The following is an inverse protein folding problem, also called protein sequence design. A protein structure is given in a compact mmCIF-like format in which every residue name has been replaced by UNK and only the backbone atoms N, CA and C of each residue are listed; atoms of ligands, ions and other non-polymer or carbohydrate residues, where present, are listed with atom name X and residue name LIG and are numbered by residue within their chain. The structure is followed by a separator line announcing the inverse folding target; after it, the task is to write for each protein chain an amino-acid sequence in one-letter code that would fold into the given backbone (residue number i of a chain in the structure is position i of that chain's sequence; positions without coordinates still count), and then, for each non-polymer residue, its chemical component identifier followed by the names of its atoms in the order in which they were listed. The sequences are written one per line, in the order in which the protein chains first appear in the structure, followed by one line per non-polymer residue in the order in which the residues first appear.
data_IF_655253213060
#
_entry.id   IF_655253213060
#
_cell.length_a   1.000
_cell.length_b   1.000
_cell.length_c   1.000
_cell.angle_alpha   90.00
_cell.angle_beta   90.00
_cell.angle_gamma   90.00
#
_symmetry.space_group_name_H-M   'P 1'
#
loop_
_entity.id
_entity.type
_entity.pdbx_description
1 polymer ?
#
# COMPACT_ATOMS: atom_id res chain seq x y z
N UNK A 1 70.98 -5.10 -27.36
CA UNK A 1 71.65 -4.33 -26.43
C UNK A 1 71.39 -4.64 -25.13
N UNK A 2 71.57 -5.43 -24.23
CA UNK A 2 71.10 -4.80 -23.07
C UNK A 2 71.59 -3.96 -22.34
N UNK A 3 70.63 -2.93 -21.10
CA UNK A 3 70.94 -2.46 -20.54
C UNK A 3 70.41 -2.60 -19.34
N UNK A 4 70.96 -3.00 -18.44
CA UNK A 4 70.09 -3.70 -16.75
C UNK A 4 71.17 -2.12 -16.16
N UNK A 5 70.35 -1.84 -15.39
CA UNK A 5 71.00 -1.02 -14.09
C UNK A 5 69.96 -0.89 -13.06
N UNK A 6 70.36 -1.80 -12.14
CA UNK A 6 69.26 -1.72 -10.40
C UNK A 6 70.09 -0.42 -10.26
N UNK A 7 69.70 0.18 -9.13
CA UNK A 7 69.73 -0.03 -7.45
C UNK A 7 68.63 0.95 -7.06
N UNK A 8 68.02 0.27 -6.20
CA UNK A 8 67.32 0.84 -4.76
C UNK A 8 67.81 2.23 -4.22
N UNK A 9 66.51 2.87 -3.81
CA UNK A 9 66.70 3.30 -2.51
C UNK A 9 65.61 3.87 -2.09
N UNK A 10 65.41 3.50 -1.11
CA UNK A 10 64.42 3.58 0.21
C UNK A 10 63.05 4.43 0.06
N UNK A 11 61.93 4.24 0.48
CA UNK A 11 60.38 4.89 0.98
C UNK A 11 59.28 4.23 1.52
N UNK A 12 58.95 4.54 2.36
CA UNK A 12 57.66 3.30 2.74
C UNK A 12 56.17 4.49 3.00
N UNK A 13 55.02 3.52 3.27
CA UNK A 13 53.75 4.15 2.79
C UNK A 13 53.51 4.46 2.33
N UNK A 14 52.50 4.14 1.15
CA UNK A 14 51.14 4.19 0.69
C UNK A 14 50.15 2.98 0.77
N UNK A 15 49.18 3.51 1.40
CA UNK A 15 48.55 2.35 1.87
C UNK A 15 47.91 1.62 0.96
N UNK A 16 47.36 0.16 1.09
CA UNK A 16 46.31 -0.09 -0.04
C UNK A 16 44.97 0.39 0.21
N UNK A 17 44.49 1.25 -0.61
CA UNK A 17 43.06 1.66 -0.57
C UNK A 17 42.26 0.63 -1.85
N UNK A 18 41.57 0.18 -1.05
CA UNK A 18 40.72 -1.20 -1.37
C UNK A 18 39.60 -0.44 -2.00
N UNK A 19 39.52 -0.24 -3.42
CA UNK A 19 38.54 0.36 -4.06
C UNK A 19 37.31 -0.37 -3.88
N UNK A 20 36.26 0.26 -3.28
CA UNK A 20 35.11 -0.37 -2.99
C UNK A 20 33.88 0.16 -4.48
N UNK A 21 33.48 -1.17 -4.24
CA UNK A 21 32.57 -2.35 -5.47
C UNK A 21 31.47 -0.91 -5.77
N UNK A 22 31.38 -0.29 -6.85
CA UNK A 22 29.90 0.49 -7.06
C UNK A 22 29.06 -0.09 -6.63
N UNK A 23 27.80 0.36 -5.57
CA UNK A 23 27.10 -0.28 -4.89
C UNK A 23 25.75 0.35 -6.03
N UNK A 24 25.58 -0.70 -6.75
CA UNK A 24 24.55 -0.45 -8.15
C UNK A 24 22.90 -0.22 -6.30
N UNK A 25 22.78 0.97 -6.90
CA UNK A 25 21.74 1.23 -5.81
C UNK A 25 20.46 0.67 -6.48
N UNK A 26 20.05 -0.39 -5.77
CA UNK A 26 18.41 -0.36 -6.38
C UNK A 26 17.44 0.63 -6.48
N UNK A 27 16.95 0.69 -7.65
CA UNK A 27 15.97 1.28 -7.96
C UNK A 27 14.92 1.17 -7.29
N UNK A 28 14.40 1.94 -6.22
CA UNK A 28 13.02 1.86 -5.12
C UNK A 28 11.98 2.68 -5.49
N UNK A 29 11.26 2.34 -6.34
CA UNK A 29 10.28 2.74 -6.54
C UNK A 29 9.47 3.45 -5.64
N UNK A 30 9.29 3.08 -4.80
CA UNK A 30 8.46 3.75 -3.32
C UNK A 30 9.28 5.15 -3.05
N UNK A 31 11.02 5.33 -2.73
CA UNK A 31 11.35 6.27 -2.73
C UNK A 31 11.17 7.39 -4.12
N UNK A 32 11.08 6.84 -5.13
CA UNK A 32 11.03 7.98 -6.43
C UNK A 32 9.70 8.36 -6.37
N UNK A 33 8.23 7.84 -6.15
CA UNK A 33 7.07 7.92 -5.64
C UNK A 33 7.31 8.97 -4.70
N UNK A 34 7.70 8.82 -3.56
CA UNK A 34 7.66 10.24 -2.57
C UNK A 34 8.22 11.44 -3.19
N UNK A 35 9.50 11.40 -3.91
CA UNK A 35 9.58 12.47 -4.85
C UNK A 35 8.70 13.33 -5.55
N UNK A 36 8.03 12.44 -6.40
CA UNK A 36 7.50 13.08 -7.39
C UNK A 36 6.19 13.54 -6.87
N UNK A 37 5.45 13.45 -5.75
CA UNK A 37 4.45 13.68 -4.98
C UNK A 37 4.49 14.64 -3.88
N UNK A 38 5.61 15.01 -3.74
CA UNK A 38 5.59 15.79 -2.54
C UNK A 38 5.55 15.24 -0.97
N UNK A 39 5.88 15.49 -0.37
CA UNK A 39 5.46 15.23 1.22
C UNK A 39 4.11 15.17 1.28
N UNK A 40 3.34 14.16 1.84
CA UNK A 40 1.93 14.74 1.97
C UNK A 40 1.85 15.48 3.28
N UNK A 41 0.58 16.66 2.80
CA UNK A 41 0.17 17.54 3.85
C UNK A 41 0.26 16.59 5.30
N UNK A 42 0.93 16.82 6.42
CA UNK A 42 0.79 16.03 7.54
C UNK A 42 -0.20 17.42 8.34
N UNK A 43 -1.85 16.27 8.04
CA UNK A 43 -2.74 16.73 8.76
C UNK A 43 -2.65 17.05 10.18
N UNK A 44 -2.49 18.03 11.47
CA UNK A 44 -2.67 18.21 12.69
C UNK A 44 -3.09 17.22 13.02
N UNK A 45 -2.39 16.28 13.99
CA UNK A 45 -3.36 15.27 14.73
C UNK A 45 -3.45 15.70 16.01
N UNK A 46 -4.47 16.58 16.50
CA UNK A 46 -4.86 16.99 17.34
C UNK A 46 -4.90 16.22 18.69
N UNK A 47 -3.06 15.40 19.34
CA UNK A 47 -3.43 14.73 20.10
C UNK A 47 -3.01 15.70 21.28
N UNK A 48 -3.89 16.31 22.11
CA UNK A 48 -4.07 16.48 23.67
C UNK A 48 -3.59 15.53 24.27
N UNK A 49 -2.19 15.25 24.85
CA UNK A 49 -1.47 14.27 25.41
C UNK A 49 -2.84 14.93 27.34
N UNK A 50 -3.36 13.31 27.11
CA UNK A 50 -3.71 13.17 28.77
C UNK A 50 -2.24 12.17 29.21
N UNK A 51 -1.32 12.55 29.17
CA UNK A 51 0.07 11.92 30.01
C UNK A 51 -0.79 11.04 30.84
N UNK A 52 0.26 10.07 30.29
CA UNK A 52 0.83 8.27 31.06
C UNK A 52 1.15 7.65 29.89
N UNK A 53 2.80 7.87 30.09
CA UNK A 53 3.64 6.81 29.52
C UNK A 53 4.36 6.20 31.13
N UNK A 54 4.87 4.78 30.51
CA UNK A 54 4.42 3.96 29.65
C UNK A 54 3.85 2.39 29.87
N UNK A 55 3.32 2.13 29.22
CA UNK A 55 2.67 0.78 29.25
C UNK A 55 2.54 -0.12 27.83
N UNK A 56 3.09 -1.41 27.80
CA UNK A 56 2.05 -2.06 26.97
C UNK A 56 1.29 -2.34 27.01
N UNK A 57 0.46 -1.50 26.17
CA UNK A 57 -1.27 -1.43 26.21
C UNK A 57 -1.88 -3.07 25.25
N UNK A 58 -1.26 -3.74 24.88
CA UNK A 58 -1.61 -4.79 24.61
C UNK A 58 -3.37 -5.17 25.80
N UNK A 59 -4.33 -4.47 25.38
CA UNK A 59 -5.70 -4.64 26.01
C UNK A 59 -5.51 -6.08 26.31
N UNK A 60 -5.56 -6.62 27.54
CA UNK A 60 -5.41 -8.22 27.69
C UNK A 60 -6.94 -8.33 26.91
N UNK A 61 -6.98 -9.63 26.11
CA UNK A 61 -8.23 -10.19 25.72
C UNK A 61 -8.97 -11.03 26.99
N UNK A 62 -7.96 -11.58 28.14
CA UNK A 62 -8.25 -11.79 29.47
C UNK A 62 -9.28 -11.61 29.98
N UNK A 63 -9.53 -10.01 30.26
CA UNK A 63 -11.12 -9.55 30.56
C UNK A 63 -11.79 -9.36 29.55
N UNK A 64 -11.70 -9.67 27.95
CA UNK A 64 -13.02 -9.75 27.11
C UNK A 64 -13.97 -11.13 27.60
N UNK A 65 -15.03 -10.87 27.71
CA UNK A 65 -16.11 -11.78 27.76
C UNK A 65 -16.35 -12.31 26.47
N UNK A 66 -16.03 -13.52 26.90
CA UNK A 66 -16.20 -14.64 25.39
C UNK A 66 -17.54 -13.99 25.35
N UNK A 67 -18.21 -14.28 23.92
CA UNK A 67 -19.27 -14.16 23.45
C UNK A 67 -19.72 -15.63 23.21
N UNK A 68 -21.02 -16.17 24.19
CA UNK A 68 -21.08 -17.28 24.37
C UNK A 68 -22.46 -16.84 22.37
N UNK A 69 -21.64 -18.09 21.75
CA UNK A 69 -22.83 -18.15 20.46
C UNK A 69 -24.06 -18.56 21.24
N UNK A 70 -24.99 -17.72 22.25
CA UNK A 70 -26.63 -17.58 21.83
C UNK A 70 -26.74 -18.12 20.32
N UNK A 71 -27.44 -18.82 20.02
CA UNK A 71 -28.23 -19.43 19.09
C UNK A 71 -29.73 -18.52 19.41
N UNK A 72 -29.12 -17.07 19.58
CA UNK A 72 -30.36 -16.00 18.98
C UNK A 72 -31.39 -16.69 17.96
N UNK A 73 -32.42 -16.48 18.63
CA UNK A 73 -33.42 -17.12 17.66
C UNK A 73 -32.97 -16.08 15.92
N UNK A 74 -32.67 -16.48 15.12
CA UNK A 74 -32.02 -15.65 13.86
C UNK A 74 -33.61 -14.87 13.64
N UNK A 75 -33.73 -13.89 14.33
CA UNK A 75 -34.89 -13.21 14.11
C UNK A 75 -34.47 -12.97 12.63
N UNK A 76 -35.35 -12.95 11.50
CA UNK A 76 -34.56 -12.80 10.15
C UNK A 76 -34.45 -11.53 9.82
N UNK A 77 -34.20 -10.20 11.04
CA UNK A 77 -33.84 -9.33 10.49
C UNK A 77 -31.88 -9.58 10.90
N UNK A 78 -31.03 -10.04 11.74
CA UNK A 78 -30.02 -10.50 10.85
C UNK A 78 -29.33 -10.98 9.82
N UNK A 79 -30.04 -11.81 9.02
CA UNK A 79 -30.45 -11.76 7.36
C UNK A 79 -30.72 -10.15 6.84
N UNK A 80 -31.21 -9.43 7.42
CA UNK A 80 -31.51 -8.34 6.54
C UNK A 80 -30.35 -7.11 7.11
N UNK A 81 -29.84 -7.24 7.68
CA UNK A 81 -28.32 -6.62 7.88
C UNK A 81 -27.18 -6.96 6.98
N UNK A 82 -27.40 -8.34 6.25
CA UNK A 82 -26.65 -8.80 5.07
C UNK A 82 -27.25 -8.20 4.02
N UNK A 83 -28.64 -9.31 4.02
CA UNK A 83 -30.05 -8.40 3.06
C UNK A 83 -30.03 -6.89 2.98
N UNK A 84 -28.99 -6.41 3.38
CA UNK A 84 -29.24 -4.67 1.97
C UNK A 84 -28.92 -5.11 1.22
N UNK A 85 -28.08 -6.45 1.05
CA UNK A 85 -27.64 -7.22 -0.46
C UNK A 85 -29.08 -7.30 -1.48
N UNK A 86 -28.75 -6.64 -1.85
CA UNK A 86 -29.48 -6.63 -3.94
C UNK A 86 -29.29 -8.00 -3.75
N UNK A 87 -30.78 -8.88 -4.37
CA UNK A 87 -31.02 -9.88 -5.02
C UNK A 87 -29.99 -10.62 -5.98
N UNK A 88 -29.29 -11.63 -6.25
CA UNK A 88 -28.36 -12.15 -6.79
C UNK A 88 -28.63 -11.82 -8.27
N UNK A 89 -29.37 -12.06 -8.88
CA UNK A 89 -29.09 -11.63 -10.00
C UNK A 89 -29.37 -10.05 -10.78
N UNK A 90 -29.65 -8.75 -9.72
CA UNK A 90 -29.52 -7.76 -9.11
C UNK A 90 -27.37 -7.89 -9.11
N UNK A 91 -27.25 -8.37 -8.14
CA UNK A 91 -25.48 -8.58 -7.75
C UNK A 91 -24.54 -8.85 -9.26
N UNK A 92 -25.65 -9.72 -9.82
CA UNK A 92 -25.35 -9.69 -10.81
C UNK A 92 -24.95 -9.00 -12.18
N UNK A 93 -25.92 -8.22 -12.35
CA UNK A 93 -26.01 -6.81 -13.16
C UNK A 93 -25.02 -5.70 -12.96
N UNK A 94 -25.04 -5.73 -11.75
CA UNK A 94 -24.14 -4.49 -10.63
C UNK A 94 -22.81 -5.52 -11.05
N UNK A 95 -22.20 -6.56 -10.90
CA UNK A 95 -20.89 -6.29 -11.25
C UNK A 95 -21.00 -6.88 -12.73
N UNK A 96 -21.73 -7.31 -14.08
CA UNK A 96 -21.70 -7.11 -15.01
C UNK A 96 -21.30 -5.60 -15.41
N UNK A 97 -21.90 -4.04 -14.94
CA UNK A 97 -21.12 -3.13 -15.68
C UNK A 97 -19.90 -2.41 -14.80
N UNK A 98 -20.32 -3.12 -13.48
CA UNK A 98 -18.66 -3.52 -12.86
C UNK A 98 -17.16 -3.88 -14.25
N UNK A 99 -17.09 -4.83 -14.33
CA UNK A 99 -16.66 -5.52 -15.19
C UNK A 99 -16.49 -4.89 -16.98
N UNK A 100 -17.16 -3.83 -17.31
CA UNK A 100 -17.48 -3.62 -18.42
C UNK A 100 -16.56 -1.78 -18.68
N UNK A 101 -16.93 -1.67 -17.20
CA UNK A 101 -16.24 -0.30 -16.60
C UNK A 101 -14.48 -0.07 -16.40
N UNK A 102 -14.44 -1.10 -15.72
CA UNK A 102 -13.23 -1.91 -15.92
C UNK A 102 -11.91 -2.38 -16.96
N UNK A 103 -12.86 -2.20 -18.20
CA UNK A 103 -12.83 -2.50 -19.57
C UNK A 103 -12.37 -0.80 -20.14
N UNK A 104 -13.55 -0.46 -19.92
CA UNK A 104 -13.20 1.42 -20.08
C UNK A 104 -12.01 1.97 -19.37
N UNK A 105 -11.75 1.65 -18.12
CA UNK A 105 -10.52 2.16 -17.75
C UNK A 105 -9.68 1.91 -18.61
N UNK A 106 -9.43 0.54 -18.67
CA UNK A 106 -7.94 0.20 -19.13
C UNK A 106 -8.09 0.66 -20.68
N UNK A 107 -8.79 1.16 -21.80
CA UNK A 107 -9.26 1.64 -22.88
C UNK A 107 -8.25 3.33 -22.43
N UNK A 108 -9.17 4.11 -21.86
CA UNK A 108 -9.11 5.52 -20.92
C UNK A 108 -7.84 5.88 -20.61
N UNK A 109 -7.08 4.66 -19.78
CA UNK A 109 -5.54 4.41 -19.70
C UNK A 109 -4.68 4.99 -20.96
N UNK A 110 -5.09 3.83 -22.07
CA UNK A 110 -3.96 3.53 -23.11
C UNK A 110 -4.17 4.85 -23.90
N UNK A 111 -5.36 5.48 -23.88
CA UNK A 111 -5.57 6.81 -24.87
C UNK A 111 -4.79 7.94 -23.66
N UNK A 112 -4.51 8.14 -22.19
CA UNK A 112 -4.58 9.31 -21.79
C UNK A 112 -3.00 9.15 -21.62
N UNK A 113 -2.21 8.05 -21.25
CA UNK A 113 -0.94 7.36 -21.22
C UNK A 113 -0.55 7.78 -20.21
N UNK A 114 -1.29 8.43 -18.59
CA UNK A 114 -1.66 8.88 -17.52
C UNK A 114 -1.20 7.22 -16.30
N UNK A 115 -0.83 7.44 -15.40
CA UNK A 115 -1.01 6.10 -14.61
C UNK A 115 -1.88 6.48 -13.34
N UNK A 116 -2.44 7.49 -13.44
CA UNK A 116 -3.27 7.98 -12.47
C UNK A 116 -4.80 7.87 -12.91
N UNK A 117 -4.82 8.15 -14.23
CA UNK A 117 -6.22 7.91 -14.82
C UNK A 117 -7.18 6.22 -14.67
N UNK A 118 -5.96 5.30 -14.91
CA UNK A 118 -6.63 4.01 -14.57
C UNK A 118 -6.74 3.58 -12.86
N UNK A 119 -6.14 4.40 -12.27
CA UNK A 119 -6.15 4.03 -11.18
C UNK A 119 -7.72 4.96 -10.21
N UNK A 120 -8.00 6.33 -10.89
CA UNK A 120 -9.08 7.25 -10.05
C UNK A 120 -9.91 6.67 -10.94
N UNK A 121 -10.07 6.36 -12.31
CA UNK A 121 -11.32 5.06 -13.56
C UNK A 121 -11.68 4.09 -12.48
N UNK A 122 -10.87 3.19 -11.69
CA UNK A 122 -10.69 2.14 -10.92
C UNK A 122 -11.56 2.47 -9.71
N UNK A 123 -11.14 3.55 -8.89
CA UNK A 123 -11.46 3.96 -7.80
C UNK A 123 -13.01 4.63 -7.96
N UNK A 124 -13.31 4.99 -9.31
CA UNK A 124 -15.00 5.56 -9.33
C UNK A 124 -15.31 3.98 -9.59
N UNK A 125 -15.34 3.37 -10.72
CA UNK A 125 -16.02 2.34 -10.98
C UNK A 125 -16.28 1.00 -9.65
N UNK A 126 -15.41 1.16 -8.28
CA UNK A 126 -15.69 0.29 -7.23
C UNK A 126 -16.53 0.87 -6.54
N UNK A 127 -16.33 2.46 -6.63
CA UNK A 127 -17.48 3.40 -6.12
C UNK A 127 -18.95 2.73 -6.32
N UNK A 128 -18.83 2.94 -8.22
CA UNK A 128 -20.57 2.69 -8.26
C UNK A 128 -21.16 1.24 -7.77
N UNK A 129 -19.94 0.04 -8.15
CA UNK A 129 -20.59 -1.06 -7.71
C UNK A 129 -21.08 -0.87 -6.22
N UNK A 130 -20.49 -0.66 -5.25
CA UNK A 130 -20.61 -0.37 -4.35
C UNK A 130 -21.75 0.19 -4.08
N UNK A 131 -22.27 1.66 -4.56
CA UNK A 131 -23.33 1.78 -4.49
C UNK A 131 -24.81 1.35 -5.26
N UNK A 132 -24.33 0.50 -6.32
CA UNK A 132 -25.30 -0.53 -6.83
C UNK A 132 -25.60 -1.11 -5.81
N UNK A 133 -25.15 -1.91 -5.02
CA UNK A 133 -25.21 -2.68 -4.10
C UNK A 133 -25.96 -2.16 -2.58
N UNK A 134 -26.09 -1.09 -2.40
CA UNK A 134 -26.58 -0.39 -1.21
C UNK A 134 -25.34 -0.26 -0.53
N UNK A 135 -24.26 0.33 -0.90
CA UNK A 135 -23.11 0.69 0.13
C UNK A 135 -22.61 2.38 0.02
#
# INVERSE_FOLDING_TARGET
MSCFFAIFLDGPDAGAQIASEPRHERFDPRAAAHRMMGKPPRMPQNLDQRTSSPGLDSTPLDDAQSFEYEQADLSDDIESVAARGVSEGHEAECFAEYEERLMQCEAYSALSRDPYTYIACKANAFKLYNQCRGY
#
